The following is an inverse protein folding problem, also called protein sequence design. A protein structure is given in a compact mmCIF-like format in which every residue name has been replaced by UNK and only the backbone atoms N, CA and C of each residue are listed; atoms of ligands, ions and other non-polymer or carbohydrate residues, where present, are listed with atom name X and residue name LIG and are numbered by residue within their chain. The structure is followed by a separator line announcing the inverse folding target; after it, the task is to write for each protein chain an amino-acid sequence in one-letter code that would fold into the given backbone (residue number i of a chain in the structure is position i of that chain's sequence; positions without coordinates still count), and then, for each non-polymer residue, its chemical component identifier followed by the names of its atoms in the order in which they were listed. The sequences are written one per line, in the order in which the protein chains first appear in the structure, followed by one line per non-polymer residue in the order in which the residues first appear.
data_IF_274143130275
#
_entry.id   IF_274143130275
#
_cell.length_a   1.000
_cell.length_b   1.000
_cell.length_c   1.000
_cell.angle_alpha   90.00
_cell.angle_beta   90.00
_cell.angle_gamma   90.00
#
_symmetry.space_group_name_H-M   'P 1'
#
loop_
_entity.id
_entity.type
_entity.pdbx_description
1 polymer ?
#
# COMPACT_ATOMS: atom_id res chain seq x y z
N UNK A 1 24.07 1.17 -8.25
CA UNK A 1 23.21 1.77 -9.43
C UNK A 1 22.22 2.76 -9.17
N UNK A 2 22.04 3.93 -10.40
CA UNK A 2 21.79 5.06 -10.00
C UNK A 2 19.91 4.85 -9.76
N UNK A 3 19.24 5.67 -8.84
CA UNK A 3 17.86 5.63 -8.78
C UNK A 3 17.11 6.67 -10.27
N UNK A 4 16.38 6.12 -11.02
CA UNK A 4 15.96 6.65 -12.19
C UNK A 4 14.51 7.26 -11.48
N UNK A 5 14.13 8.84 -11.97
CA UNK A 5 12.77 9.47 -11.69
C UNK A 5 12.59 9.55 -13.22
N UNK A 6 10.95 9.50 -13.01
CA UNK A 6 10.04 9.92 -13.84
C UNK A 6 8.67 10.61 -13.46
N UNK A 7 8.58 11.22 -14.21
CA UNK A 7 7.05 12.29 -14.00
C UNK A 7 6.09 12.02 -15.15
N UNK A 8 6.31 10.95 -16.08
CA UNK A 8 5.24 10.23 -16.84
C UNK A 8 4.96 9.00 -16.59
N UNK A 9 4.10 8.29 -16.06
CA UNK A 9 3.09 6.56 -16.05
C UNK A 9 3.39 5.98 -17.19
N UNK A 10 3.54 6.32 -18.34
CA UNK A 10 3.94 5.51 -19.73
C UNK A 10 5.46 5.29 -19.34
N UNK A 11 6.19 6.04 -19.12
CA UNK A 11 7.10 5.96 -19.37
C UNK A 11 7.68 5.19 -18.04
N UNK A 12 7.46 5.46 -16.91
CA UNK A 12 8.17 4.77 -15.70
C UNK A 12 7.45 3.50 -16.12
N UNK A 13 6.07 2.88 -16.55
CA UNK A 13 5.82 1.65 -16.75
C UNK A 13 6.57 0.93 -17.66
N UNK A 14 6.95 1.33 -18.82
CA UNK A 14 7.77 1.17 -19.88
C UNK A 14 9.34 0.63 -19.45
N UNK A 15 9.93 1.71 -18.31
CA UNK A 15 11.08 1.39 -17.92
C UNK A 15 10.90 0.18 -16.80
N UNK A 16 9.93 0.09 -15.97
CA UNK A 16 9.89 -0.89 -15.00
C UNK A 16 10.00 -2.21 -15.69
N UNK A 17 8.98 -2.52 -16.65
CA UNK A 17 8.74 -3.89 -17.54
C UNK A 17 9.07 -3.87 -18.43
N UNK A 18 10.54 -3.16 -19.16
CA UNK A 18 11.11 -3.71 -20.05
C UNK A 18 10.33 -3.89 -21.86
N UNK A 19 9.22 -2.99 -21.43
CA UNK A 19 7.63 -3.25 -22.26
C UNK A 19 7.34 -2.08 -23.30
N UNK A 20 7.17 -2.09 -24.11
CA UNK A 20 6.46 -1.19 -25.59
C UNK A 20 5.25 -0.48 -24.76
N UNK A 21 5.32 0.74 -25.60
CA UNK A 21 4.10 1.76 -25.08
C UNK A 21 3.03 1.25 -25.45
N UNK A 22 2.88 0.42 -26.49
CA UNK A 22 1.20 -0.41 -26.96
C UNK A 22 1.18 -0.99 -25.41
N UNK A 23 1.82 -2.04 -25.39
CA UNK A 23 1.33 -3.09 -24.21
C UNK A 23 1.09 -2.58 -22.73
N UNK A 24 2.00 -1.63 -22.25
CA UNK A 24 1.17 -0.35 -21.49
C UNK A 24 -0.12 -0.04 -21.76
N UNK A 25 -0.41 0.52 -22.63
CA UNK A 25 -1.54 0.93 -22.90
C UNK A 25 -2.29 -0.24 -23.18
N UNK A 26 -2.43 -1.49 -23.31
CA UNK A 26 -3.52 -2.18 -23.79
C UNK A 26 -3.64 -2.71 -22.02
N UNK A 27 -2.81 -2.96 -21.03
CA UNK A 27 -2.58 -2.73 -19.56
C UNK A 27 -3.90 -2.01 -19.03
N UNK A 28 -3.90 -0.39 -19.10
CA UNK A 28 -4.38 0.79 -19.11
C UNK A 28 -5.56 0.78 -19.26
N UNK A 29 -5.82 0.34 -20.81
CA UNK A 29 -7.15 0.09 -21.42
C UNK A 29 -8.25 -1.11 -20.28
N UNK A 30 -7.32 -1.84 -20.42
CA UNK A 30 -8.15 -2.81 -19.11
C UNK A 30 -8.54 -2.59 -18.00
N UNK A 31 -7.77 -1.75 -17.08
CA UNK A 31 -7.88 -0.99 -16.05
C UNK A 31 -9.50 0.01 -16.18
N UNK A 32 -9.69 0.59 -17.32
CA UNK A 32 -10.73 1.08 -17.66
C UNK A 32 -12.25 0.40 -17.58
N UNK A 33 -11.94 -0.90 -18.11
CA UNK A 33 -13.60 -1.84 -17.36
C UNK A 33 -13.64 -1.46 -16.10
N UNK A 34 -13.08 -1.42 -15.57
CA UNK A 34 -13.43 -1.28 -13.82
C UNK A 34 -14.23 -0.23 -13.53
N UNK A 35 -14.58 0.42 -14.55
CA UNK A 35 -15.35 2.17 -14.35
C UNK A 35 -16.13 1.77 -13.26
N UNK A 36 -17.26 0.85 -13.11
CA UNK A 36 -18.53 0.91 -12.47
C UNK A 36 -17.54 0.49 -10.85
N UNK A 37 -16.64 -0.26 -10.75
CA UNK A 37 -15.91 -0.48 -9.42
C UNK A 37 -15.22 1.11 -8.71
N UNK A 38 -15.06 1.98 -9.62
CA UNK A 38 -14.15 2.62 -9.46
C UNK A 38 -14.99 3.69 -9.21
N UNK A 39 -16.39 3.88 -9.69
CA UNK A 39 -17.99 4.74 -9.31
C UNK A 39 -18.75 4.42 -7.93
N UNK A 40 -18.42 2.78 -7.74
CA UNK A 40 -18.61 2.62 -6.47
C UNK A 40 -17.70 2.91 -5.39
N UNK A 41 -16.53 2.56 -5.79
CA UNK A 41 -15.57 3.23 -4.78
C UNK A 41 -15.92 4.57 -4.34
N UNK A 42 -15.41 5.22 -5.41
CA UNK A 42 -15.82 7.50 -5.20
C UNK A 42 -16.77 7.67 -4.35
N UNK A 43 -17.91 7.05 -4.87
CA UNK A 43 -19.08 6.85 -4.21
C UNK A 43 -19.36 7.13 -2.88
N UNK A 44 -18.48 5.83 -2.08
CA UNK A 44 -18.39 5.10 -0.84
C UNK A 44 -17.09 6.37 0.02
N UNK A 45 -16.30 7.04 -0.69
CA UNK A 45 -15.19 7.87 0.07
C UNK A 45 -15.78 9.42 0.18
N UNK A 46 -16.91 9.67 -0.89
CA UNK A 46 -17.88 11.06 -1.00
C UNK A 46 -18.48 11.11 0.52
N UNK A 47 -18.86 9.96 1.20
CA UNK A 47 -19.02 9.78 2.66
C UNK A 47 -18.17 10.77 3.95
N UNK A 48 -16.56 10.16 3.74
CA UNK A 48 -16.07 10.97 4.40
C UNK A 48 -15.84 12.23 3.65
N UNK A 49 -15.59 12.63 2.78
CA UNK A 49 -15.72 13.84 2.00
C UNK A 49 -16.91 14.84 2.16
N UNK A 50 -18.41 14.72 2.70
CA UNK A 50 -19.80 15.38 2.69
C UNK A 50 -19.22 15.34 4.12
N UNK A 51 -18.68 15.00 5.47
CA UNK A 51 -18.15 14.72 6.70
C UNK A 51 -17.12 15.87 6.66
N UNK A 52 -16.58 16.85 5.65
CA UNK A 52 -15.01 17.62 5.76
C UNK A 52 -14.06 16.67 6.12
N UNK A 53 -13.89 15.36 5.67
CA UNK A 53 -12.50 14.81 5.77
C UNK A 53 -12.09 13.86 4.48
N UNK A 54 -11.01 14.71 4.27
CA UNK A 54 -9.83 14.30 3.03
C UNK A 54 -9.79 12.59 2.86
N UNK A 55 -10.81 11.76 2.09
CA UNK A 55 -10.04 10.50 2.03
C UNK A 55 -8.70 10.08 2.29
N UNK A 56 -7.82 9.75 2.93
CA UNK A 56 -6.19 9.36 2.75
C UNK A 56 -6.11 8.01 1.63
N UNK A 57 -6.05 8.38 0.41
CA UNK A 57 -5.72 7.48 -0.87
C UNK A 57 -4.66 7.92 -1.67
N UNK A 58 -4.83 7.12 -2.23
CA UNK A 58 -3.25 7.31 -3.32
C UNK A 58 -4.21 8.12 -4.34
N UNK A 59 -3.56 8.81 -5.34
CA UNK A 59 -4.18 9.07 -6.35
C UNK A 59 -4.54 7.76 -7.88
N UNK A 60 -5.40 8.52 -8.33
CA UNK A 60 -5.50 7.48 -9.65
C UNK A 60 -4.81 7.04 -10.36
N UNK A 61 -3.43 7.68 -11.09
CA UNK A 61 -2.46 7.37 -11.42
C UNK A 61 -1.56 6.52 -10.72
N UNK A 62 -1.91 6.39 -9.40
CA UNK A 62 -0.63 5.58 -8.67
C UNK A 62 -1.64 4.17 -8.33
N UNK A 63 -2.81 4.23 -8.42
CA UNK A 63 -3.54 3.26 -8.40
C UNK A 63 -3.58 2.22 -9.64
N UNK A 64 -3.54 3.13 -10.91
CA UNK A 64 -3.84 2.85 -12.30
C UNK A 64 -2.07 1.77 -12.57
N UNK A 65 -0.78 2.45 -11.48
CA UNK A 65 0.64 2.01 -11.43
C UNK A 65 0.36 0.71 -10.94
N UNK A 66 -0.33 0.15 -9.60
CA UNK A 66 -0.39 -0.80 -8.89
C UNK A 66 -1.31 -1.64 -9.51
N UNK A 67 -2.28 -1.72 -10.38
CA UNK A 67 -3.30 -2.58 -11.17
C UNK A 67 -2.11 -3.25 -12.35
N UNK A 68 -1.62 -2.18 -13.29
CA UNK A 68 -0.36 -2.32 -13.90
C UNK A 68 0.50 -3.74 -13.76
N UNK A 69 1.11 -3.48 -12.55
CA UNK A 69 2.47 -4.06 -11.79
C UNK A 69 1.37 -5.75 -11.52
N UNK A 70 0.28 -5.39 -11.35
CA UNK A 70 -0.62 -6.62 -10.76
C UNK A 70 -0.67 -7.21 -12.52
N UNK A 71 -1.19 -6.59 -13.40
CA UNK A 71 -1.32 -7.82 -14.54
C UNK A 71 -0.31 -7.54 -15.04
N UNK A 72 0.71 -7.17 -14.89
CA UNK A 72 2.52 -7.79 -15.90
C UNK A 72 2.86 -8.75 -14.83
N UNK A 73 3.20 -8.68 -13.73
CA UNK A 73 3.60 -9.79 -12.54
C UNK A 73 3.04 -10.98 -12.40
N UNK A 74 1.91 -11.13 -12.50
CA UNK A 74 0.92 -12.09 -12.44
C UNK A 74 1.01 -12.78 -11.19
N UNK A 75 1.48 -11.84 -9.93
CA UNK A 75 2.08 -12.30 -8.76
C UNK A 75 1.00 -13.19 -8.46
N UNK A 76 1.74 -14.76 -7.66
CA UNK A 76 0.70 -15.28 -6.45
C UNK A 76 0.49 -14.86 -5.26
N UNK A 77 1.53 -14.26 -4.63
CA UNK A 77 1.15 -13.53 -3.18
C UNK A 77 1.41 -11.94 -3.53
N UNK A 78 0.63 -10.90 -3.12
CA UNK A 78 0.74 -9.65 -3.13
C UNK A 78 0.60 -9.34 -1.56
N UNK A 79 1.98 -8.97 -0.47
CA UNK A 79 1.64 -7.81 0.29
C UNK A 79 1.57 -6.71 0.58
N UNK A 80 0.53 -6.57 1.35
CA UNK A 80 0.37 -4.87 1.26
C UNK A 80 0.49 -4.55 3.29
N UNK A 81 0.80 -3.15 3.37
CA UNK A 81 1.01 -2.32 4.68
C UNK A 81 0.16 -1.62 4.73
N UNK A 82 -0.61 -0.79 5.21
CA UNK A 82 -1.70 -0.24 4.74
C UNK A 82 -2.75 -0.15 4.00
N UNK A 83 -3.57 -0.11 4.57
CA UNK A 83 -5.37 -0.17 3.92
C UNK A 83 -5.96 0.83 4.11
N UNK A 84 -6.14 1.19 5.00
CA UNK A 84 -7.30 2.51 5.29
C UNK A 84 -8.44 2.39 4.58
N UNK A 85 -9.09 3.30 3.76
CA UNK A 85 -9.74 2.97 3.01
C UNK A 85 -10.56 1.96 1.88
N UNK A 86 -8.93 1.73 1.56
CA UNK A 86 -8.95 0.48 1.09
C UNK A 86 -9.14 0.70 -0.43
N UNK A 87 -8.41 1.69 -1.26
CA UNK A 87 -8.36 2.29 -2.39
C UNK A 87 -7.13 1.31 -3.04
N UNK A 88 -6.10 1.43 -2.78
CA UNK A 88 -4.58 0.84 -3.32
C UNK A 88 -5.17 -0.51 -3.30
N UNK A 89 -5.78 -1.08 -2.50
CA UNK A 89 -5.99 -2.62 -1.94
C UNK A 89 -7.10 -2.63 -3.17
N UNK A 90 -8.05 -2.22 -3.68
CA UNK A 90 -8.68 -2.19 -4.42
C UNK A 90 -8.75 -2.39 -5.99
N UNK A 91 -7.63 -1.75 -5.95
CA UNK A 91 -6.72 -1.33 -7.68
C UNK A 91 -5.67 -2.70 -7.91
N UNK A 92 -5.31 -3.46 -6.90
CA UNK A 92 -4.72 -4.87 -6.81
C UNK A 92 -5.35 -5.82 -7.16
N UNK A 93 -6.37 -5.69 -6.58
CA UNK A 93 -7.49 -6.68 -6.51
C UNK A 93 -8.24 -7.11 -7.88
N UNK A 94 -8.46 -5.71 -8.10
CA UNK A 94 -8.83 -5.90 -9.87
C UNK A 94 -8.13 -6.38 -10.89
N UNK A 95 -6.87 -5.94 -10.71
CA UNK A 95 -5.93 -6.72 -11.73
C UNK A 95 -5.85 -8.18 -11.51
N UNK A 96 -5.52 -8.80 -9.90
CA UNK A 96 -5.84 -10.27 -9.42
C UNK A 96 -6.79 -11.07 -9.86
N UNK A 97 -7.99 -10.35 -10.03
CA UNK A 97 -9.42 -10.58 -10.80
C UNK A 97 -8.86 -10.98 -12.55
N UNK A 98 -8.52 -9.96 -12.86
CA UNK A 98 -8.31 -9.73 -14.23
C UNK A 98 -7.01 -11.26 -14.83
N UNK A 99 -6.10 -11.57 -13.52
CA UNK A 99 -5.53 -12.49 -13.80
C UNK A 99 -6.04 -13.72 -13.40
N UNK A 100 -7.38 -13.68 -12.43
CA UNK A 100 -8.11 -14.81 -12.12
C UNK A 100 -6.85 -15.61 -11.37
N UNK A 101 -5.66 -15.38 -10.86
CA UNK A 101 -5.00 -15.83 -10.23
C UNK A 101 -4.52 -14.89 -9.22
N UNK A 102 -3.33 -15.12 -7.88
CA UNK A 102 -3.09 -15.07 -7.12
C UNK A 102 -3.56 -14.56 -5.57
N UNK A 103 -2.94 -13.81 -4.80
CA UNK A 103 -3.94 -13.39 -3.80
C UNK A 103 -3.71 -11.81 -3.24
N UNK A 104 -3.96 -11.20 -2.31
CA UNK A 104 -3.77 -10.08 -1.53
C UNK A 104 -3.76 -10.28 -0.57
N UNK A 105 -2.64 -10.08 0.37
CA UNK A 105 -2.53 -9.99 2.18
C UNK A 105 -2.23 -8.81 2.43
N UNK A 106 -3.08 -8.13 3.32
CA UNK A 106 -3.12 -7.00 3.10
C UNK A 106 -2.72 -7.07 5.29
N UNK A 107 -1.85 -6.12 6.11
CA UNK A 107 -1.63 -6.06 7.22
C UNK A 107 -1.63 -4.63 7.39
N UNK A 108 -3.04 -4.06 8.24
CA UNK A 108 -3.08 -2.68 8.63
C UNK A 108 -3.31 -2.64 10.23
N UNK A 109 -3.07 -0.96 10.85
CA UNK A 109 -3.36 -0.82 12.00
C UNK A 109 -4.36 0.01 11.94
N UNK A 110 -5.46 0.08 11.83
CA UNK A 110 -7.09 0.85 11.55
C UNK A 110 -7.06 2.01 12.71
N UNK A 111 -7.36 3.19 11.44
CA UNK A 111 -7.27 4.44 12.54
C UNK A 111 -8.95 4.84 12.40
N UNK A 112 -9.70 4.34 13.62
CA UNK A 112 -11.09 4.62 13.84
C UNK A 112 -11.45 6.09 14.20
N UNK A 113 -12.63 6.29 14.23
CA UNK A 113 -13.24 7.88 14.73
C UNK A 113 -13.45 7.77 15.80
N UNK A 114 -13.47 6.54 16.57
CA UNK A 114 -13.43 6.92 18.11
C UNK A 114 -11.90 6.99 18.97
N UNK A 115 -11.84 7.49 19.31
CA UNK A 115 -10.76 8.47 20.51
C UNK A 115 -10.22 7.35 20.87
N UNK A 116 -11.42 6.98 22.26
CA UNK A 116 -11.14 5.81 23.01
C UNK A 116 -10.69 4.59 22.69
N UNK A 117 -11.41 4.19 21.63
CA UNK A 117 -11.29 2.89 21.05
C UNK A 117 -9.70 2.82 20.59
N UNK A 118 -9.18 4.60 19.90
CA UNK A 118 -7.41 4.29 19.47
C UNK A 118 -6.62 4.19 20.84
N UNK A 119 -7.11 4.53 21.78
CA UNK A 119 -6.23 4.93 22.89
C UNK A 119 -6.22 3.23 23.66
N UNK A 120 -7.12 2.85 23.46
CA UNK A 120 -7.16 1.38 23.96
C UNK A 120 -6.52 0.17 23.82
N UNK A 121 -6.71 0.59 21.87
CA UNK A 121 -5.83 -0.31 20.97
C UNK A 121 -4.50 0.20 21.26
N UNK A 122 -3.88 1.57 21.20
CA UNK A 122 -2.90 1.35 21.25
C UNK A 122 -2.07 1.11 22.18
N UNK A 123 -2.40 1.14 23.72
CA UNK A 123 -2.56 0.76 24.62
C UNK A 123 -1.85 -0.75 24.43
N UNK A 124 -2.74 -1.57 23.80
CA UNK A 124 -3.19 -3.27 23.37
C UNK A 124 -1.85 -3.38 22.73
N UNK A 125 -1.74 -3.33 21.86
CA UNK A 125 -0.87 -3.07 20.34
C UNK A 125 0.68 -3.00 20.48
N UNK A 126 0.79 -1.50 21.21
CA UNK A 126 2.29 -0.55 21.04
C UNK A 126 2.88 -0.49 22.39
N UNK A 127 2.02 -1.23 23.65
CA UNK A 127 2.15 -0.79 25.12
C UNK A 127 2.48 0.82 25.75
N UNK A 128 2.64 0.81 26.82
CA UNK A 128 1.97 1.67 27.60
C UNK A 128 3.38 2.82 27.34
N UNK A 129 4.80 2.01 27.67
CA UNK A 129 6.21 3.07 27.35
C UNK A 129 5.68 3.41 25.67
N UNK A 130 5.60 3.25 24.73
CA UNK A 130 5.42 3.69 23.60
C UNK A 130 4.54 4.47 23.28
N UNK A 131 3.15 4.35 24.05
CA UNK A 131 2.10 5.33 24.00
C UNK A 131 2.31 6.37 24.11
N UNK A 132 2.70 6.72 25.35
CA UNK A 132 3.45 7.93 26.50
C UNK A 132 4.37 8.47 25.85
N UNK A 133 5.50 7.83 24.98
CA UNK A 133 6.64 8.75 24.35
C UNK A 133 5.77 9.93 23.50
N UNK A 134 6.68 10.47 23.42
CA UNK A 134 6.16 11.96 22.86
C UNK A 134 6.07 11.93 21.15
N UNK A 135 6.13 10.82 20.21
CA UNK A 135 5.69 10.21 19.35
C UNK A 135 4.41 9.65 19.32
N UNK A 136 3.90 8.92 20.32
CA UNK A 136 2.61 8.73 20.63
C UNK A 136 2.07 9.50 21.34
N UNK A 137 2.30 10.45 22.03
CA UNK A 137 1.28 11.45 22.51
C UNK A 137 1.24 12.63 21.52
N UNK A 138 2.00 12.69 20.74
CA UNK A 138 2.03 13.92 18.68
C UNK A 138 1.08 13.07 18.05
N UNK A 139 1.06 11.40 18.35
CA UNK A 139 -0.10 11.03 17.58
C UNK A 139 -1.23 10.92 18.43
N UNK A 140 -1.34 11.04 19.14
CA UNK A 140 -2.90 10.72 20.15
C UNK A 140 -3.57 12.54 19.95
N UNK A 141 -2.78 13.50 20.47
CA UNK A 141 -2.96 15.17 19.86
C UNK A 141 -3.20 15.26 18.49
N UNK A 142 -2.89 14.96 17.57
CA UNK A 142 -2.31 14.55 16.20
C UNK A 142 -4.45 14.18 15.80
N UNK A 143 -4.71 13.81 16.35
CA UNK A 143 -6.19 12.70 16.21
C UNK A 143 -7.25 13.65 16.88
N UNK A 144 -6.54 14.00 17.98
CA UNK A 144 -7.98 15.33 18.88
C UNK A 144 -7.72 16.53 17.91
N UNK A 145 -6.75 16.87 17.33
CA UNK A 145 -6.95 18.43 16.51
C UNK A 145 -7.15 18.59 15.11
N UNK A 146 -6.55 16.89 14.27
CA UNK A 146 -7.30 17.06 12.91
C UNK A 146 -7.87 15.80 13.36
N UNK A 147 -9.10 15.53 12.18
CA UNK A 147 -10.09 14.87 12.14
C UNK A 147 -9.81 13.64 11.20
N UNK A 148 -8.45 13.14 11.54
CA UNK A 148 -7.83 12.45 10.39
C UNK A 148 -8.23 11.11 10.52
N UNK A 149 -9.67 10.52 10.33
CA UNK A 149 -10.02 9.04 10.15
C UNK A 149 -10.32 9.03 8.92
N UNK A 150 -9.64 7.70 8.41
CA UNK A 150 -10.41 7.44 6.98
C UNK A 150 -11.24 5.65 7.45
N UNK A 151 -11.21 5.68 8.36
CA UNK A 151 -12.78 4.67 8.61
C UNK A 151 -14.11 5.36 9.53
N UNK A 152 -14.73 5.02 8.95
CA UNK A 152 -16.06 5.93 9.23
C UNK A 152 -16.57 5.01 10.57
N UNK A 153 -17.49 5.21 11.38
CA UNK A 153 -18.00 4.43 12.64
C UNK A 153 -18.55 3.12 11.96
N UNK A 154 -18.34 2.38 12.84
CA UNK A 154 -19.03 0.97 12.28
C UNK A 154 -18.65 0.39 10.78
N UNK A 155 -17.39 0.76 10.18
CA UNK A 155 -16.85 0.20 9.06
C UNK A 155 -15.63 -0.25 9.79
N UNK A 156 -14.78 -1.12 8.61
CA UNK A 156 -13.26 -1.60 9.06
C UNK A 156 -12.43 -1.26 7.85
N UNK A 157 -11.31 -1.59 7.90
CA UNK A 157 -10.02 -1.50 6.71
C UNK A 157 -10.11 -1.65 5.87
N UNK A 158 -10.55 -1.49 4.57
CA UNK A 158 -10.69 -1.99 3.51
C UNK A 158 -12.56 -1.85 3.06
N UNK A 159 -12.91 -0.24 3.81
CA UNK A 159 -14.22 -0.52 3.75
C UNK A 159 -15.43 -0.22 2.60
N UNK A 160 -14.26 0.47 1.42
CA UNK A 160 -14.65 0.74 0.36
C UNK A 160 -14.88 -0.34 -0.79
N UNK A 161 -13.80 -1.45 -0.22
CA UNK A 161 -13.23 -2.63 -1.36
C UNK A 161 -14.75 -3.33 -1.46
N UNK A 162 -14.85 -3.04 -3.18
CA UNK A 162 -16.21 -4.16 -3.98
C UNK A 162 -16.35 -5.82 -2.71
N UNK A 163 -17.30 -5.93 -2.53
CA UNK A 163 -17.41 -7.42 -1.95
C UNK A 163 -16.74 -8.52 -3.58
N UNK A 164 -17.05 -8.64 -4.42
CA UNK A 164 -16.89 -9.21 -5.38
C UNK A 164 -14.80 -9.85 -5.32
N UNK A 165 -14.40 -8.57 -5.20
CA UNK A 165 -13.18 -8.66 -4.98
C UNK A 165 -12.41 -9.48 -3.70
N UNK A 166 -12.84 -9.80 -2.90
CA UNK A 166 -12.41 -9.55 -1.25
C UNK A 166 -12.35 -11.46 -1.19
N UNK A 167 -12.63 -12.24 -2.37
CA UNK A 167 -12.36 -13.59 -2.31
C UNK A 167 -10.96 -13.61 -2.92
N UNK A 168 -10.38 -12.67 -3.47
CA UNK A 168 -8.62 -12.58 -3.42
C UNK A 168 -7.88 -12.11 -2.21
N UNK A 169 -8.61 -11.83 -1.27
CA UNK A 169 -8.17 -10.71 -0.40
C UNK A 169 -8.02 -11.20 1.04
N UNK A 170 -7.29 -10.92 1.81
CA UNK A 170 -7.37 -11.36 3.21
C UNK A 170 -6.19 -10.31 3.90
N UNK A 171 -7.25 -9.83 5.47
CA UNK A 171 -6.86 -9.28 5.61
C UNK A 171 -6.23 -9.56 7.76
N UNK A 172 -4.91 -8.53 7.90
CA UNK A 172 -4.75 -8.77 9.31
C UNK A 172 -4.72 -7.55 9.94
N UNK A 173 -5.46 -7.51 10.87
CA UNK A 173 -5.46 -6.02 11.63
C UNK A 173 -4.18 -6.23 13.03
N UNK A 174 -3.14 -5.30 12.77
CA UNK A 174 -2.17 -5.03 14.08
C UNK A 174 -0.68 -4.12 13.53
N UNK A 175 0.05 -3.99 13.89
CA UNK A 175 0.86 -3.11 13.45
C UNK A 175 2.16 -4.45 12.82
N UNK A 176 2.63 -3.53 12.03
CA UNK A 176 3.28 -4.62 11.04
C UNK A 176 4.68 -5.11 11.40
N UNK A 177 5.29 -4.44 12.71
CA UNK A 177 6.35 -5.07 12.96
C UNK A 177 5.75 -6.54 13.94
N UNK A 178 4.82 -6.63 14.29
CA UNK A 178 4.21 -7.60 14.83
C UNK A 178 3.52 -8.94 13.96
N UNK A 179 3.15 -8.21 12.78
CA UNK A 179 2.08 -9.33 12.01
C UNK A 179 3.14 -9.79 10.70
N UNK A 180 3.79 -8.55 10.01
CA UNK A 180 4.70 -8.49 8.88
C UNK A 180 5.30 -10.43 8.92
N UNK A 181 6.26 -10.55 9.90
CA UNK A 181 7.14 -11.67 10.09
C UNK A 181 6.52 -12.96 10.51
N UNK A 182 4.70 -13.22 10.85
CA UNK A 182 4.36 -13.95 10.58
C UNK A 182 3.71 -14.44 9.33
N UNK A 183 3.00 -13.44 8.71
CA UNK A 183 2.61 -13.60 7.58
C UNK A 183 3.73 -13.84 6.17
N UNK A 184 5.07 -13.61 6.49
CA UNK A 184 6.10 -14.03 5.68
C UNK A 184 6.37 -15.23 6.07
N UNK A 185 6.46 -15.29 7.13
CA UNK A 185 6.99 -17.52 7.04
C UNK A 185 5.66 -18.48 6.82
N UNK A 186 4.61 -17.77 6.98
CA UNK A 186 3.55 -18.58 5.97
C UNK A 186 3.59 -18.82 4.53
N UNK A 187 4.16 -17.82 4.03
CA UNK A 187 4.21 -17.64 2.25
C UNK A 187 5.22 -17.85 1.58
N UNK A 188 6.20 -18.30 2.81
CA UNK A 188 7.67 -18.59 1.83
C UNK A 188 8.40 -17.92 0.87
N UNK A 189 7.11 -16.99 0.41
CA UNK A 189 7.60 -16.22 -1.21
C UNK A 189 6.78 -14.68 -0.96
N UNK A 190 7.31 -13.81 -1.69
CA UNK A 190 6.12 -12.81 -2.01
C UNK A 190 7.12 -12.36 -2.90
N UNK A 191 5.54 -12.14 -4.19
CA UNK A 191 6.10 -11.67 -5.35
C UNK A 191 5.65 -10.15 -5.61
N UNK A 192 4.99 -9.60 -5.08
CA UNK A 192 4.68 -8.45 -5.05
C UNK A 192 4.66 -7.99 -3.46
N UNK A 193 5.41 -6.75 -2.70
CA UNK A 193 5.35 -6.03 -1.43
C UNK A 193 5.07 -4.70 -1.80
N UNK A 194 4.06 -3.63 -1.12
CA UNK A 194 3.04 -2.72 -1.30
C UNK A 194 3.17 -1.64 0.07
N UNK A 195 4.41 -0.97 0.42
CA UNK A 195 4.18 -0.44 1.66
C UNK A 195 3.47 0.66 1.40
N UNK A 196 2.91 0.96 2.49
CA UNK A 196 1.72 2.48 2.45
C UNK A 196 1.23 2.31 3.80
N UNK A 197 2.47 2.16 5.12
CA UNK A 197 1.55 1.97 6.50
C UNK A 197 2.30 3.28 7.47
N UNK A 198 3.10 2.94 7.96
CA UNK A 198 3.88 4.25 8.95
C UNK A 198 4.92 4.46 8.11
N UNK A 199 4.78 5.84 7.44
CA UNK A 199 5.99 6.52 6.63
C UNK A 199 7.40 7.19 7.42
N UNK A 200 7.28 6.35 9.13
CA UNK A 200 8.82 6.69 9.87
C UNK A 200 10.09 5.88 9.19
N UNK A 201 10.88 6.46 9.17
CA UNK A 201 12.24 5.76 8.18
C UNK A 201 12.72 4.51 9.30
N UNK A 202 12.11 4.28 10.45
CA UNK A 202 12.76 3.34 10.62
C UNK A 202 11.63 2.27 10.83
N UNK A 203 10.11 2.44 10.39
CA UNK A 203 8.93 1.71 9.95
C UNK A 203 9.57 1.30 8.68
N UNK A 204 9.50 1.85 7.81
CA UNK A 204 9.98 1.53 6.15
C UNK A 204 10.89 0.61 6.07
N UNK A 205 12.50 1.16 6.66
CA UNK A 205 13.32 0.20 6.68
C UNK A 205 13.33 -1.12 7.46
N UNK A 206 12.40 -1.07 8.17
CA UNK A 206 12.03 -2.54 8.90
C UNK A 206 11.11 -3.57 8.14
N UNK A 207 10.26 -2.77 7.20
CA UNK A 207 9.26 -3.10 6.62
C UNK A 207 10.49 -4.11 5.22
N UNK A 208 10.85 -2.91 4.68
CA UNK A 208 11.62 -3.46 3.41
C UNK A 208 13.20 -3.93 3.86
N UNK A 209 13.61 -4.19 4.77
CA UNK A 209 14.62 -5.35 5.58
C UNK A 209 14.01 -6.48 5.31
N UNK A 210 13.04 -6.58 5.97
CA UNK A 210 12.17 -7.79 6.62
C UNK A 210 11.87 -8.60 5.01
N UNK A 211 11.37 -7.77 4.28
CA UNK A 211 10.97 -8.40 3.37
C UNK A 211 11.70 -9.43 2.23
N UNK A 212 12.59 -8.33 1.88
CA UNK A 212 13.62 -8.62 0.82
C UNK A 212 14.08 -9.86 0.55
N UNK A 213 14.37 -10.51 1.56
CA UNK A 213 14.87 -11.69 1.43
C UNK A 213 13.71 -12.78 0.66
N UNK A 214 12.64 -12.38 0.60
CA UNK A 214 11.54 -13.18 0.60
C UNK A 214 10.46 -12.71 -0.76
N UNK A 215 11.27 -11.63 -1.38
CA UNK A 215 11.05 -11.06 -2.82
C UNK A 215 11.68 -12.62 -4.11
N UNK A 216 10.24 -12.71 -4.53
CA UNK A 216 11.23 -13.79 -5.36
C UNK A 216 11.79 -13.19 -6.61
N UNK A 217 12.60 -13.70 -7.29
CA UNK A 217 13.45 -13.24 -8.44
C UNK A 217 12.88 -12.14 -9.71
N UNK A 218 12.89 -11.39 -9.84
CA UNK A 218 12.08 -9.91 -10.95
C UNK A 218 10.66 -10.06 -10.37
N UNK A 219 10.99 -9.91 -9.32
CA UNK A 219 10.06 -9.17 -8.69
C UNK A 219 10.17 -8.04 -7.92
N UNK A 220 8.58 -7.28 -7.38
CA UNK A 220 9.03 -5.81 -6.85
C UNK A 220 8.75 -5.61 -5.79
N UNK A 221 9.03 -4.70 -5.05
CA UNK A 221 8.95 -3.50 -3.63
C UNK A 221 8.33 -2.59 -4.60
N UNK A 222 6.89 -2.41 -4.13
CA UNK A 222 6.54 -0.80 -4.15
C UNK A 222 6.27 0.22 -3.16
N UNK A 223 6.34 1.05 -2.63
CA UNK A 223 6.55 2.01 -1.62
C UNK A 223 5.58 3.91 -2.35
N UNK A 224 4.84 4.00 -1.29
CA UNK A 224 4.31 5.21 -0.74
C UNK A 224 5.16 6.45 -0.45
N UNK A 225 5.12 7.52 -0.93
CA UNK A 225 5.69 8.14 0.41
C UNK A 225 7.27 8.39 0.66
N UNK A 226 8.29 7.97 -0.92
CA UNK A 226 9.63 7.68 -0.48
C UNK A 226 9.87 8.89 -0.44
N UNK A 227 9.54 10.12 -0.32
CA UNK A 227 10.28 11.69 -0.46
C UNK A 227 10.06 12.10 0.85
N UNK A 228 9.64 11.41 2.14
CA UNK A 228 8.50 11.85 3.23
C UNK A 228 10.47 11.96 4.25
N UNK A 229 11.09 10.64 4.03
CA UNK A 229 12.13 10.51 4.70
C UNK A 229 13.52 9.96 3.66
N UNK A 230 14.92 9.48 4.49
CA UNK A 230 15.69 8.80 3.23
C UNK A 230 15.44 7.72 3.15
N UNK A 231 14.66 6.43 3.97
CA UNK A 231 14.60 4.82 4.15
C UNK A 231 14.68 4.42 2.65
N UNK A 232 14.04 5.13 1.61
CA UNK A 232 14.23 4.28 0.42
C UNK A 232 15.04 4.30 -0.51
N UNK A 233 16.40 5.33 -0.02
CA UNK A 233 17.17 6.16 -0.69
C UNK A 233 18.77 4.91 0.35
N UNK A 234 18.18 4.97 1.14
CA UNK A 234 19.10 4.08 2.13
C UNK A 234 19.00 2.66 2.18
N UNK A 235 17.83 1.72 1.83
CA UNK A 235 17.60 0.61 1.44
C UNK A 235 18.38 0.12 0.08
N UNK A 236 17.91 1.34 -0.70
CA UNK A 236 18.31 0.70 -2.15
C UNK A 236 20.20 1.17 -2.48
N UNK A 237 20.75 1.79 -0.90
CA UNK A 237 22.00 1.45 -1.20
C UNK A 237 22.36 -0.02 -0.52
N UNK A 238 21.79 -0.49 0.32
CA UNK A 238 22.12 -2.03 1.50
C UNK A 238 22.22 -3.25 0.19
N UNK A 239 21.16 -2.92 -1.14
CA UNK A 239 21.06 -4.16 -1.80
C UNK A 239 21.70 -3.88 -3.02
N UNK A 240 21.52 -5.32 -3.77
CA UNK A 240 21.58 -5.72 -5.14
C UNK A 240 20.24 -5.75 -5.29
N UNK A 241 19.81 -4.78 -6.75
CA UNK A 241 18.65 -5.06 -7.71
C UNK A 241 18.74 -4.63 -8.90
N UNK A 242 17.58 -4.72 -9.92
CA UNK A 242 17.90 -4.74 -11.28
C UNK A 242 17.67 -2.69 -11.46
N UNK A 243 16.68 -2.82 -11.28
CA UNK A 243 15.82 -1.49 -11.05
C UNK A 243 15.24 -0.68 -9.96
N UNK A 244 15.80 0.77 -9.88
CA UNK A 244 14.74 1.00 -8.89
C UNK A 244 14.46 2.43 -9.32
N UNK A 245 13.15 3.02 -9.31
CA UNK A 245 12.35 3.76 -9.83
C UNK A 245 11.86 4.84 -9.03
N UNK A 246 11.41 6.06 -9.06
CA UNK A 246 10.64 7.15 -8.81
C UNK A 246 9.81 7.82 -9.29
N UNK A 247 8.77 7.56 -9.19
CA UNK A 247 7.50 8.05 -10.03
C UNK A 247 6.89 9.48 -9.47
N UNK A 248 7.23 10.61 -10.11
CA UNK A 248 6.44 12.16 -9.36
C UNK A 248 7.11 12.08 -8.05
N UNK A 249 8.27 11.77 -7.58
CA UNK A 249 8.94 12.09 -6.67
C UNK A 249 8.69 11.44 -5.55
N UNK A 250 7.42 10.80 -5.49
CA UNK A 250 6.29 10.14 -4.04
C UNK A 250 6.53 8.65 -4.61
N UNK A 251 6.62 7.50 -5.37
CA UNK A 251 6.19 6.56 -5.64
C UNK A 251 7.32 5.68 -5.69
N UNK A 252 7.45 5.07 -5.13
CA UNK A 252 9.35 4.20 -5.57
C UNK A 252 8.75 3.06 -5.68
N UNK A 253 9.69 2.20 -6.46
CA UNK A 253 9.54 1.04 -7.28
C UNK A 253 11.07 0.46 -7.37
N UNK A 254 11.31 -1.20 -6.51
CA UNK A 254 12.27 -1.41 -6.31
C UNK A 254 12.16 -2.73 -7.44
N UNK A 255 12.72 -3.12 -8.42
CA UNK A 255 12.85 -4.41 -9.33
C UNK A 255 14.48 -5.11 -8.65
N UNK A 256 13.83 -6.47 -8.41
CA UNK A 256 14.92 -7.75 -7.35
C UNK A 256 15.59 -8.27 -8.72
#
# INVERSE_FOLDING_TARGET
MKIKHFDDKISFLEYLFDSSQNKIQTILSDYLFHEAYMQSIHQKLSILENQGIQPNRLSNEKGEIIYSCIRHFKPSIVVETGVATGFSSSCALMGLMDNNFGKLISVDYPNYKSSFKKIARDFKYKGIVETLSYSGIRHILGYFIKKNYHIPKGKKSGWVIPAELKKYWRLYNGLSKNILPNVILKTNSVDIFFHDSDHSEENMLFEFRLIWPFISDNNIILSDDVNINNAFKIFCREIKYKKALIYKGQFGAILK
#
